data_IF_197957321132
#
_entry.id   IF_197957321132
#
_cell.length_a   1.000
_cell.length_b   1.000
_cell.length_c   1.000
_cell.angle_alpha   90.00
_cell.angle_beta   90.00
_cell.angle_gamma   90.00
#
_symmetry.space_group_name_H-M   'P 1'
#
loop_
_entity.id
_entity.type
_entity.pdbx_description
1 polymer ?
#
# COMPACT_ATOMS: atom_id res chain seq x y z
N UNK A 1 -49.72 21.04 -23.44
CA UNK A 1 -48.53 21.12 -22.67
C UNK A 1 -49.00 19.91 -21.68
N UNK A 2 -48.19 19.05 -21.70
CA UNK A 2 -48.36 17.96 -20.75
C UNK A 2 -46.60 17.71 -20.08
N UNK A 3 -45.82 17.86 -19.30
CA UNK A 3 -44.28 17.78 -19.61
C UNK A 3 -43.92 16.10 -19.28
N UNK A 4 -42.79 15.40 -20.03
CA UNK A 4 -42.14 14.57 -19.83
C UNK A 4 -41.75 14.16 -18.73
N UNK A 5 -41.56 13.18 -17.97
CA UNK A 5 -40.74 13.11 -16.19
C UNK A 5 -39.73 12.05 -17.48
N UNK A 6 -38.61 12.23 -17.33
CA UNK A 6 -37.06 11.90 -17.67
C UNK A 6 -36.98 10.82 -16.65
N UNK A 7 -37.57 9.53 -16.39
CA UNK A 7 -36.78 8.86 -15.48
C UNK A 7 -35.47 8.08 -15.80
N UNK A 8 -34.38 8.46 -15.00
CA UNK A 8 -33.46 8.08 -15.31
C UNK A 8 -33.52 7.02 -14.10
N UNK A 9 -31.91 6.47 -14.66
CA UNK A 9 -31.59 5.14 -14.42
C UNK A 9 -31.24 4.96 -13.09
N UNK A 10 -32.10 4.14 -11.70
CA UNK A 10 -31.98 3.59 -10.63
C UNK A 10 -30.86 2.45 -10.07
N UNK A 11 -30.25 2.73 -9.19
CA UNK A 11 -29.62 1.53 -8.89
C UNK A 11 -28.04 1.19 -9.03
N UNK A 12 -27.20 1.96 -9.08
CA UNK A 12 -25.73 1.83 -9.51
C UNK A 12 -24.90 0.55 -8.36
N UNK A 13 -24.76 -0.35 -8.43
CA UNK A 13 -24.79 -1.48 -7.83
C UNK A 13 -23.74 -1.53 -6.51
N UNK A 14 -24.72 -1.31 -5.17
CA UNK A 14 -23.76 -1.19 -3.99
C UNK A 14 -22.43 -3.10 -4.11
N UNK A 15 -21.10 -2.60 -4.59
CA UNK A 15 -20.57 -3.81 -4.38
C UNK A 15 -20.29 -4.03 -2.65
N UNK A 16 -20.31 -5.24 -1.86
CA UNK A 16 -20.37 -5.42 -0.67
C UNK A 16 -19.32 -4.86 -0.11
N UNK A 17 -19.71 -4.32 1.39
CA UNK A 17 -18.21 -4.06 2.27
C UNK A 17 -17.87 -5.33 3.00
N UNK A 18 -16.53 -4.63 2.65
CA UNK A 18 -15.46 -5.57 3.56
C UNK A 18 -15.26 -7.33 3.60
N UNK A 19 -14.13 -7.92 2.29
CA UNK A 19 -13.97 -9.15 2.26
C UNK A 19 -13.14 -10.02 4.42
N UNK A 20 -13.19 -10.86 4.70
CA UNK A 20 -11.98 -11.31 5.28
C UNK A 20 -10.71 -10.71 4.98
N UNK A 21 -10.06 -10.11 6.28
CA UNK A 21 -9.05 -10.04 6.29
C UNK A 21 -7.81 -11.04 5.32
N UNK A 22 -6.89 -10.74 4.50
CA UNK A 22 -5.89 -11.40 4.55
C UNK A 22 -5.12 -11.37 5.89
N UNK A 23 -3.96 -12.68 6.06
CA UNK A 23 -3.42 -12.45 6.51
C UNK A 23 -2.01 -11.87 6.01
N UNK A 24 -1.23 -11.50 6.96
CA UNK A 24 0.16 -10.85 6.75
C UNK A 24 1.02 -12.12 5.35
N UNK A 25 1.26 -11.04 4.55
CA UNK A 25 2.13 -12.25 3.62
C UNK A 25 3.74 -12.39 4.36
N UNK A 26 3.84 -13.63 3.92
CA UNK A 26 5.12 -14.13 4.65
C UNK A 26 6.71 -13.47 4.65
N UNK A 27 7.92 -13.28 5.00
CA UNK A 27 8.63 -12.57 4.60
C UNK A 27 9.86 -13.53 4.15
N UNK A 28 9.71 -13.63 3.35
CA UNK A 28 10.93 -14.87 2.64
C UNK A 28 12.30 -14.17 3.00
N UNK A 29 12.77 -12.58 2.57
CA UNK A 29 13.70 -12.23 3.36
C UNK A 29 13.29 -10.71 3.11
N UNK A 30 14.38 -9.99 4.16
CA UNK A 30 14.17 -8.72 4.64
C UNK A 30 15.58 -8.31 5.12
N UNK A 31 15.42 -6.93 4.97
CA UNK A 31 16.59 -5.95 5.59
C UNK A 31 16.13 -4.95 5.84
N UNK A 32 16.30 -4.11 6.96
CA UNK A 32 16.20 -2.48 7.69
C UNK A 32 16.79 -1.95 6.63
N UNK A 33 16.50 -0.46 6.78
CA UNK A 33 16.89 0.63 5.75
C UNK A 33 18.36 0.86 6.05
N UNK A 34 18.41 0.87 7.00
CA UNK A 34 19.85 1.46 7.14
C UNK A 34 21.18 0.70 7.50
N UNK A 35 20.33 -0.17 6.75
CA UNK A 35 21.64 -1.39 5.78
C UNK A 35 21.39 -1.37 5.04
N UNK A 36 20.68 -1.37 4.28
CA UNK A 36 20.22 -0.71 2.51
C UNK A 36 21.15 0.03 2.40
N UNK A 37 21.58 1.34 3.00
CA UNK A 37 23.14 2.25 2.68
C UNK A 37 24.59 1.78 1.91
N UNK A 38 24.60 0.46 2.48
CA UNK A 38 25.80 -0.34 1.98
C UNK A 38 25.63 -0.41 0.34
N UNK A 39 26.68 -0.59 -0.18
CA UNK A 39 27.04 -0.78 -2.02
C UNK A 39 26.77 -2.69 -2.30
N UNK A 40 26.00 -3.29 -1.32
CA UNK A 40 25.37 -4.51 -1.77
C UNK A 40 23.94 -4.24 -2.06
N UNK A 41 22.97 -3.09 -1.90
CA UNK A 41 21.91 -3.05 -1.86
C UNK A 41 21.99 -2.72 -3.87
N UNK A 42 22.86 -1.71 -4.34
CA UNK A 42 22.80 -1.54 -5.96
C UNK A 42 23.16 -2.72 -6.64
N UNK A 43 23.49 -4.18 -6.17
CA UNK A 43 23.82 -5.36 -6.64
C UNK A 43 22.32 -5.50 -6.83
N UNK A 44 21.15 -5.57 -5.69
CA UNK A 44 19.89 -6.15 -5.69
C UNK A 44 18.87 -6.00 -6.17
N UNK A 45 18.79 -4.29 -6.12
CA UNK A 45 17.73 -4.10 -7.65
C UNK A 45 18.38 -3.17 -8.41
N UNK A 46 17.56 -3.13 -9.52
CA UNK A 46 17.99 -2.17 -10.36
C UNK A 46 17.66 -1.08 -10.54
N UNK A 47 18.49 0.14 -11.05
CA UNK A 47 17.72 1.79 -10.76
C UNK A 47 16.29 2.17 -10.42
N UNK A 48 15.11 1.58 -11.93
CA UNK A 48 14.30 2.34 -11.44
C UNK A 48 13.49 1.45 -10.16
N UNK A 49 13.38 0.49 -10.19
CA UNK A 49 12.95 -0.64 -9.06
C UNK A 49 13.51 0.09 -7.98
N UNK A 50 15.09 0.35 -7.29
CA UNK A 50 15.16 0.86 -5.97
C UNK A 50 14.90 2.20 -5.58
N UNK A 51 14.21 3.05 -7.06
CA UNK A 51 13.87 4.68 -6.71
C UNK A 51 12.59 3.99 -6.11
N UNK A 52 11.79 3.12 -6.77
CA UNK A 52 10.38 2.82 -6.21
C UNK A 52 10.14 2.19 -5.23
N UNK A 53 11.24 1.32 -4.76
CA UNK A 53 11.32 0.56 -3.02
C UNK A 53 11.46 1.75 -1.85
N UNK A 54 13.23 2.45 -2.52
CA UNK A 54 13.57 3.09 -1.20
C UNK A 54 13.50 4.44 -1.65
N UNK A 55 12.32 5.18 -2.30
CA UNK A 55 12.21 6.44 -2.10
C UNK A 55 10.93 6.70 -1.39
N UNK A 56 10.83 7.90 -1.07
CA UNK A 56 10.17 8.62 -0.04
C UNK A 56 8.78 9.08 -0.81
N UNK A 57 9.03 9.06 -2.33
CA UNK A 57 7.29 9.72 -3.59
C UNK A 57 6.32 8.91 -2.99
N UNK A 58 5.00 9.15 -3.51
CA UNK A 58 3.76 8.57 -3.26
C UNK A 58 3.67 7.40 -4.25
N UNK A 59 3.03 6.36 -4.14
CA UNK A 59 3.28 4.86 -5.13
C UNK A 59 2.03 5.55 -5.97
N UNK A 60 1.08 5.53 -5.15
CA UNK A 60 -0.26 5.67 -5.86
C UNK A 60 0.12 6.82 -7.40
N UNK A 61 0.96 7.80 -6.89
CA UNK A 61 1.78 9.06 -7.66
C UNK A 61 2.61 8.16 -8.58
N UNK A 62 3.59 7.36 -8.32
CA UNK A 62 4.07 6.57 -9.29
C UNK A 62 3.19 5.85 -10.29
N UNK A 63 2.61 5.10 -9.90
CA UNK A 63 1.43 3.96 -10.45
C UNK A 63 0.92 5.28 -11.61
N UNK A 64 0.55 6.16 -11.23
CA UNK A 64 -0.13 7.20 -12.13
C UNK A 64 0.54 7.87 -13.09
N UNK A 65 1.95 8.10 -13.07
CA UNK A 65 3.10 8.40 -13.93
C UNK A 65 3.98 7.33 -14.40
N UNK A 66 3.65 6.22 -14.19
CA UNK A 66 4.24 4.98 -14.73
C UNK A 66 2.96 4.44 -15.69
N UNK A 67 1.93 4.40 -15.38
CA UNK A 67 0.92 3.72 -16.38
C UNK A 67 -0.27 4.80 -17.55
N UNK A 68 0.14 6.00 -16.63
CA UNK A 68 -0.83 7.23 -17.35
C UNK A 68 -2.58 7.19 -17.25
N UNK A 69 -2.82 6.10 -16.46
CA UNK A 69 -3.94 5.85 -15.80
C UNK A 69 -4.19 5.71 -14.78
N UNK A 70 -5.50 6.77 -13.73
CA UNK A 70 -5.69 6.75 -12.75
C UNK A 70 -5.70 5.59 -11.46
N UNK A 71 -5.03 5.61 -10.45
CA UNK A 71 -4.83 4.27 -9.30
C UNK A 71 -6.18 4.67 -8.76
N UNK A 72 -7.27 3.25 -9.05
CA UNK A 72 -8.38 2.72 -8.30
C UNK A 72 -7.47 2.31 -7.33
N UNK A 73 -8.51 2.32 -5.64
CA UNK A 73 -8.08 1.78 -4.30
C UNK A 73 -9.17 1.04 -4.29
N UNK A 74 -9.27 -0.20 -4.43
CA UNK A 74 -9.93 -1.68 -4.02
C UNK A 74 -10.16 -2.04 -2.76
N UNK A 75 -10.65 -1.71 -1.43
CA UNK A 75 -10.60 -1.79 -0.55
C UNK A 75 -11.08 -3.24 0.00
N UNK A 76 -9.81 -3.72 0.22
CA UNK A 76 -10.48 -5.35 0.86
C UNK A 76 -10.77 -5.41 2.22
N UNK A 77 -10.74 -4.49 3.19
CA UNK A 77 -10.55 -4.33 4.55
C UNK A 77 -10.45 -3.08 5.42
N UNK A 78 -11.32 -2.66 6.39
CA UNK A 78 -10.65 -1.65 7.13
C UNK A 78 -11.57 -1.87 8.88
N UNK A 79 -10.77 -2.80 9.59
CA UNK A 79 -11.30 -3.12 10.86
C UNK A 79 -10.09 -3.03 11.82
N UNK A 80 -10.70 -3.50 13.14
CA UNK A 80 -9.92 -3.45 14.45
C UNK A 80 -8.53 -4.44 13.96
N UNK A 81 -7.45 -4.57 14.37
CA UNK A 81 -6.61 -5.33 14.50
C UNK A 81 -6.79 -6.32 15.57
N UNK A 82 -6.37 -7.71 14.90
CA UNK A 82 -6.26 -8.41 16.09
C UNK A 82 -5.08 -9.25 16.26
N UNK A 83 -4.58 -8.21 17.30
CA UNK A 83 -3.00 -8.09 17.61
C UNK A 83 -2.15 -9.61 17.85
N UNK A 84 -2.24 -10.26 17.11
CA UNK A 84 -1.66 -12.18 17.02
C UNK A 84 -0.80 -12.14 15.56
N UNK A 85 -0.91 -11.18 14.75
CA UNK A 85 0.55 -11.57 13.50
C UNK A 85 1.90 -11.04 13.53
N UNK A 86 2.35 -12.63 14.02
CA UNK A 86 3.83 -12.02 13.90
C UNK A 86 4.76 -11.84 12.66
N UNK A 87 3.63 -11.57 11.46
CA UNK A 87 4.28 -11.43 10.19
C UNK A 87 4.11 -9.55 10.10
N UNK A 88 3.51 -8.94 11.05
CA UNK A 88 3.61 -7.43 10.95
C UNK A 88 5.05 -6.75 11.14
N UNK A 89 5.51 -5.44 10.34
CA UNK A 89 6.51 -5.27 10.94
C UNK A 89 6.65 -4.42 12.11
N UNK A 90 8.00 -4.87 12.87
CA UNK A 90 8.27 -4.43 14.14
C UNK A 90 7.78 -3.12 14.57
N UNK A 91 8.08 -1.97 13.43
CA UNK A 91 7.53 -0.53 13.50
C UNK A 91 6.14 -0.65 14.28
N UNK A 92 4.91 -1.52 14.25
CA UNK A 92 3.46 -1.93 14.56
C UNK A 92 3.48 -1.51 16.11
N UNK A 93 4.79 -2.19 16.98
CA UNK A 93 4.14 -2.18 18.18
C UNK A 93 5.32 -0.64 18.98
N UNK A 94 5.64 0.26 17.65
CA UNK A 94 5.42 1.60 18.19
C UNK A 94 4.22 2.53 18.00
N UNK A 95 3.13 1.79 17.63
CA UNK A 95 1.88 2.44 17.38
C UNK A 95 0.78 2.15 18.73
N UNK A 96 -0.03 3.11 19.03
CA UNK A 96 -0.72 3.66 20.08
C UNK A 96 -2.47 2.75 19.56
N UNK A 97 -2.17 1.31 20.69
CA UNK A 97 -3.73 0.61 20.73
C UNK A 97 -5.13 1.55 21.15
N UNK A 98 -6.19 1.34 20.72
CA UNK A 98 -6.30 0.46 19.57
C UNK A 98 -5.80 0.51 18.39
N UNK A 99 -5.17 -0.93 17.58
CA UNK A 99 -4.98 -0.15 15.72
C UNK A 99 -6.31 -0.52 15.24
N UNK A 100 -6.49 0.25 14.73
CA UNK A 100 -7.23 -0.25 13.04
C UNK A 100 -6.52 -0.84 11.71
N UNK A 101 -6.61 -1.41 11.33
CA UNK A 101 -6.03 -1.94 9.86
C UNK A 101 -6.81 -2.29 8.96
N UNK A 102 -5.87 -1.74 7.66
CA UNK A 102 -6.86 -1.32 6.72
C UNK A 102 -6.25 -2.17 5.29
N UNK A 103 -6.75 -3.11 4.39
CA UNK A 103 -5.69 -3.63 3.44
C UNK A 103 -6.47 -3.40 2.17
N UNK A 104 -5.59 -2.92 0.97
CA UNK A 104 -6.40 -2.35 -0.36
C UNK A 104 -5.44 -3.26 -1.10
N UNK A 105 -6.06 -3.30 -2.36
CA UNK A 105 -5.47 -3.40 -3.68
C UNK A 105 -5.39 -1.53 -4.60
N UNK A 106 -4.51 -1.34 -5.15
CA UNK A 106 -4.13 -0.63 -5.76
C UNK A 106 -3.94 -0.99 -7.57
N UNK A 107 -5.27 -0.49 -8.26
CA UNK A 107 -5.51 -1.20 -9.66
C UNK A 107 -5.09 0.60 -10.67
N UNK A 108 -4.64 -0.12 -12.06
CA UNK A 108 -4.83 0.90 -12.52
C UNK A 108 -5.31 -0.21 -14.09
N UNK A 109 -6.61 0.37 -14.61
CA UNK A 109 -7.09 -0.18 -15.56
C UNK A 109 -7.46 -1.69 -15.36
N UNK A 110 -8.07 -2.05 -14.22
CA UNK A 110 -8.38 -3.20 -13.79
C UNK A 110 -7.42 -3.72 -13.46
N UNK A 111 -5.81 -3.44 -13.66
CA UNK A 111 -4.42 -4.42 -13.65
C UNK A 111 -4.28 -4.18 -11.67
N UNK A 112 -4.32 -4.91 -11.53
CA UNK A 112 -3.13 -4.92 -10.19
C UNK A 112 -2.14 -4.80 -9.70
N UNK A 113 -1.74 -3.81 -9.73
CA UNK A 113 0.07 -3.24 -9.58
C UNK A 113 0.77 -3.34 -7.70
N UNK A 114 -0.03 -2.70 -6.63
CA UNK A 114 0.18 -3.24 -5.68
C UNK A 114 -0.85 -3.13 -4.71
N UNK A 115 -0.29 -4.15 -3.40
CA UNK A 115 -1.48 -4.60 -2.56
C UNK A 115 -0.13 -3.44 -1.60
N UNK A 116 -1.37 -3.14 -0.39
CA UNK A 116 -0.59 -2.41 0.88
C UNK A 116 -2.10 -2.67 1.97
N UNK A 117 -1.33 -2.88 2.96
CA UNK A 117 -1.75 -3.16 4.03
C UNK A 117 -1.57 -1.44 5.20
N UNK A 118 -1.71 -1.03 6.28
CA UNK A 118 -1.62 -0.13 6.95
C UNK A 118 -2.11 -0.75 8.31
N UNK A 119 -1.58 -0.06 9.59
CA UNK A 119 -1.68 -0.16 10.83
C UNK A 119 -2.38 1.46 11.38
N UNK A 120 -2.87 1.94 12.14
CA UNK A 120 -3.29 3.42 12.45
C UNK A 120 -3.55 3.14 14.19
N UNK A 121 -3.24 4.43 14.54
CA UNK A 121 -3.66 4.68 15.64
C UNK A 121 -5.05 4.78 15.75
N UNK A 122 -5.98 4.50 15.91
CA UNK A 122 -7.57 3.97 15.87
C UNK A 122 -8.18 5.77 15.85
N UNK A 123 -7.71 6.68 16.84
CA UNK A 123 -8.21 7.58 17.00
C UNK A 123 -7.36 9.05 15.77
N UNK A 124 -6.56 8.48 15.83
CA UNK A 124 -5.82 9.26 14.38
C UNK A 124 -6.58 8.88 12.86
N UNK A 125 -6.76 7.40 12.61
CA UNK A 125 -7.57 6.83 11.82
C UNK A 125 -8.83 7.44 11.29
N UNK A 126 -9.94 7.31 12.63
CA UNK A 126 -11.06 8.39 12.32
C UNK A 126 -10.91 9.90 11.88
N UNK A 127 -9.50 10.46 12.27
CA UNK A 127 -9.39 11.84 11.68
C UNK A 127 -8.94 11.76 10.58
N UNK A 128 -8.41 10.98 9.70
CA UNK A 128 -7.54 10.95 8.83
C UNK A 128 -7.95 9.81 7.64
N UNK A 129 -8.87 8.95 8.01
CA UNK A 129 -8.87 7.83 6.75
C UNK A 129 -10.81 8.10 6.73
N UNK A 130 -11.30 9.12 7.04
CA UNK A 130 -12.79 9.71 7.03
C UNK A 130 -13.81 9.45 5.62
N UNK A 131 -12.93 9.31 4.45
CA UNK A 131 -13.07 8.46 3.17
C UNK A 131 -12.22 7.37 3.20
N UNK A 132 -13.06 6.43 3.25
CA UNK A 132 -11.89 4.86 3.32
C UNK A 132 -11.76 4.43 1.87
N UNK A 133 -12.41 4.95 0.94
CA UNK A 133 -11.71 4.81 -0.92
C UNK A 133 -11.04 5.59 -1.34
N UNK A 134 -10.53 7.16 -0.37
CA UNK A 134 -9.38 7.87 -0.87
C UNK A 134 -7.55 6.49 -0.79
N UNK A 135 -6.80 7.01 -1.04
CA UNK A 135 -4.92 6.83 -1.15
C UNK A 135 -5.43 7.45 0.33
N UNK A 136 -3.76 7.29 0.80
CA UNK A 136 -3.81 7.44 2.10
C UNK A 136 -3.09 8.67 2.17
N UNK A 137 -2.23 9.43 1.06
CA UNK A 137 -1.55 10.30 0.61
C UNK A 137 -2.61 11.55 0.57
N UNK A 138 -3.50 11.10 -0.15
CA UNK A 138 -4.73 12.29 -0.44
C UNK A 138 -5.15 13.06 0.34
N UNK A 139 -5.62 11.98 1.40
CA UNK A 139 -6.72 12.56 3.01
C UNK A 139 -5.84 12.87 3.96
N UNK A 140 -4.11 12.47 3.71
CA UNK A 140 -2.93 12.67 5.02
C UNK A 140 -2.39 14.40 4.63
N UNK A 141 -2.48 14.65 2.98
CA UNK A 141 -1.92 15.79 2.45
C UNK A 141 -3.30 17.01 2.54
N UNK A 142 -4.10 16.60 2.56
CA UNK A 142 -5.82 17.60 2.60
C UNK A 142 -5.89 18.81 3.67
N UNK A 143 -5.42 18.32 4.98
CA UNK A 143 -4.95 19.88 5.89
C UNK A 143 -3.68 20.43 5.40
N UNK A 144 -2.61 19.94 4.62
CA UNK A 144 -1.07 20.20 3.96
C UNK A 144 -0.83 20.06 5.54
N UNK A 145 -0.65 19.09 6.68
CA UNK A 145 0.05 19.20 7.42
C UNK A 145 1.62 18.64 7.61
N UNK A 146 2.48 19.45 8.40
CA UNK A 146 3.96 18.47 7.88
C UNK A 146 3.51 17.13 8.61
N UNK A 147 4.12 15.76 7.48
CA UNK A 147 4.29 14.58 7.71
C UNK A 147 5.42 13.96 7.33
N UNK A 148 6.43 13.64 7.96
CA UNK A 148 7.71 13.11 7.64
C UNK A 148 7.09 11.53 7.36
N UNK A 149 8.56 10.99 6.98
CA UNK A 149 8.10 9.28 6.57
C UNK A 149 9.35 9.05 6.47
N UNK A 150 9.92 7.88 7.16
CA UNK A 150 10.76 7.33 7.55
C UNK A 150 10.58 5.61 6.81
N UNK A 151 11.39 5.60 6.08
CA UNK A 151 11.57 4.25 5.15
C UNK A 151 12.09 3.15 5.71
N UNK A 152 11.43 2.52 6.55
CA UNK A 152 12.11 1.44 7.66
C UNK A 152 12.81 0.03 7.28
N UNK A 153 12.61 -0.86 5.68
CA UNK A 153 13.01 -1.68 5.29
C UNK A 153 12.51 -2.05 4.06
N UNK A 154 13.18 -2.93 3.30
CA UNK A 154 12.63 -3.92 2.54
C UNK A 154 13.06 -5.36 2.55
N UNK A 155 11.82 -6.17 1.67
CA UNK A 155 11.41 -7.54 1.81
C UNK A 155 11.09 -8.51 0.73
N UNK A 156 11.57 -9.62 0.59
CA UNK A 156 11.01 -10.60 -0.03
C UNK A 156 9.51 -10.85 0.36
N UNK A 157 8.84 -11.01 -0.09
CA UNK A 157 7.33 -11.84 0.11
C UNK A 157 7.00 -12.65 -0.06
N UNK A 158 5.74 -13.55 0.28
CA UNK A 158 4.96 -14.61 -0.72
C UNK A 158 3.44 -14.77 -0.07
N UNK A 159 2.93 -14.88 -0.43
CA UNK A 159 1.25 -15.68 -0.11
C UNK A 159 0.74 -15.98 -1.68
N UNK A 160 -0.17 -16.79 -1.41
CA UNK A 160 -1.07 -17.73 -2.34
C UNK A 160 -2.12 -16.09 -2.54
N UNK A 161 -2.13 -15.80 -1.91
CA UNK A 161 -3.75 -14.23 -2.16
C UNK A 161 -2.76 -13.14 -2.91
N UNK A 162 -1.79 -13.22 -2.75
CA UNK A 162 -1.16 -12.14 -3.33
C UNK A 162 -0.35 -12.49 -5.10
N UNK A 163 -0.21 -13.87 -5.21
CA UNK A 163 -0.22 -14.81 -6.32
C UNK A 163 -1.71 -14.84 -7.36
N UNK A 164 -2.49 -14.74 -6.38
CA UNK A 164 -4.03 -14.74 -7.22
C UNK A 164 -4.34 -13.22 -7.39
N UNK A 165 -4.41 -12.27 -6.62
CA UNK A 165 -4.77 -10.90 -6.89
C UNK A 165 -3.83 -10.12 -7.67
N UNK A 166 -2.45 -10.57 -8.53
CA UNK A 166 -1.35 -9.75 -8.79
C UNK A 166 -1.40 -10.65 -10.60
N UNK A 167 -1.98 -11.75 -10.74
CA UNK A 167 -1.84 -13.04 -11.59
C UNK A 167 -0.83 -13.17 -11.84
N UNK A 168 0.33 -13.17 -11.24
CA UNK A 168 1.59 -13.32 -11.32
C UNK A 168 2.15 -14.29 -10.16
N UNK A 169 3.30 -15.04 -10.34
CA UNK A 169 3.86 -15.67 -9.35
C UNK A 169 5.03 -14.82 -8.35
N UNK A 170 5.33 -15.34 -7.26
CA UNK A 170 6.17 -14.82 -6.41
C UNK A 170 7.96 -15.12 -6.79
N UNK A 171 8.74 -14.35 -5.57
CA UNK A 171 8.20 -13.79 -4.63
C UNK A 171 8.23 -12.29 -5.01
N UNK A 172 7.33 -11.65 -3.68
CA UNK A 172 7.12 -9.96 -4.08
C UNK A 172 7.77 -9.02 -3.50
N UNK A 173 8.61 -8.44 -4.50
CA UNK A 173 9.23 -7.13 -3.95
C UNK A 173 8.04 -6.25 -3.15
N UNK A 174 8.72 -6.21 -1.27
CA UNK A 174 7.59 -5.23 -0.64
C UNK A 174 8.85 -3.97 0.16
N UNK A 175 7.93 -3.04 0.72
CA UNK A 175 8.50 -2.20 1.71
C UNK A 175 8.02 -2.14 2.80
N UNK A 176 8.20 -1.26 3.79
CA UNK A 176 7.55 -0.85 4.88
C UNK A 176 7.95 0.53 5.49
N UNK A 177 7.12 1.22 6.00
CA UNK A 177 7.21 2.69 6.58
C UNK A 177 6.74 3.23 7.43
N UNK A 178 7.02 4.40 8.21
CA UNK A 178 6.40 5.09 9.55
C UNK A 178 5.75 6.49 8.89
N UNK A 179 4.84 6.60 8.98
CA UNK A 179 4.28 8.55 8.66
C UNK A 179 4.26 8.64 10.02
N UNK A 180 5.16 10.13 10.65
CA UNK A 180 4.91 10.55 11.82
C UNK A 180 4.50 12.21 11.69
N UNK A 181 3.93 12.39 12.40
CA UNK A 181 3.51 13.58 13.21
C UNK A 181 3.46 14.16 14.25
N UNK A 182 4.26 15.27 14.62
CA UNK A 182 4.36 16.03 15.65
C UNK A 182 5.43 15.06 16.79
N UNK A 183 6.13 14.08 16.03
CA UNK A 183 7.35 13.41 16.25
C UNK A 183 7.00 11.96 16.86
N UNK A 184 6.07 11.62 16.58
CA UNK A 184 5.44 10.63 17.01
C UNK A 184 4.81 9.92 16.17
N UNK A 185 5.22 8.41 15.58
CA UNK A 185 4.49 7.42 14.69
C UNK A 185 2.75 7.78 14.74
N UNK A 186 2.06 8.12 13.35
CA UNK A 186 1.02 8.12 13.42
C UNK A 186 0.37 6.68 12.41
N UNK A 187 1.11 5.67 11.74
CA UNK A 187 0.51 4.79 10.68
C UNK A 187 1.94 3.88 10.37
N UNK A 188 1.85 2.56 10.68
CA UNK A 188 3.03 1.90 9.40
C UNK A 188 2.28 1.71 8.49
N UNK A 189 2.62 1.56 7.57
CA UNK A 189 2.55 0.95 6.13
C UNK A 189 3.43 0.03 5.88
N UNK A 190 2.72 -0.78 5.05
CA UNK A 190 3.65 -2.17 4.10
C UNK A 190 3.01 -2.18 2.72
N UNK A 191 3.74 -2.63 1.78
CA UNK A 191 3.49 -2.19 0.34
C UNK A 191 4.09 -3.26 -0.29
N UNK A 192 3.83 -3.84 -1.19
CA UNK A 192 3.73 -5.06 -1.93
C UNK A 192 3.50 -4.80 -3.60
N UNK A 193 4.77 -4.94 -4.14
CA UNK A 193 4.45 -4.85 -5.90
C UNK A 193 4.55 -5.34 -7.02
N UNK A 194 3.64 -5.85 -7.76
CA UNK A 194 3.54 -6.42 -8.50
C UNK A 194 4.28 -6.67 -9.68
N UNK A 195 5.14 -8.42 -9.90
CA UNK A 195 6.01 -8.27 -11.53
C UNK A 195 5.50 -7.76 -12.57
N UNK A 196 4.27 -7.16 -12.69
CA UNK A 196 3.44 -6.44 -14.01
C UNK A 196 4.41 -5.12 -13.91
N UNK A 197 4.68 -4.48 -13.12
CA UNK A 197 5.76 -3.49 -13.08
C UNK A 197 6.73 -3.74 -13.88
N UNK A 198 7.17 -4.47 -13.84
CA UNK A 198 8.59 -4.58 -14.82
C UNK A 198 8.09 -4.24 -16.18
N UNK A 199 6.82 -4.29 -16.67
CA UNK A 199 6.62 -3.62 -18.20
C UNK A 199 7.20 -2.23 -17.94
N UNK A 200 7.54 -1.23 -16.74
CA UNK A 200 7.96 0.34 -17.48
C UNK A 200 8.98 0.04 -16.55
N UNK A 201 9.39 -0.53 -15.76
CA UNK A 201 10.54 -0.59 -14.81
C UNK A 201 11.63 -0.85 -15.24
N UNK A 202 11.78 -1.86 -16.29
CA UNK A 202 12.72 -3.34 -16.30
C UNK A 202 12.57 -4.45 -15.71
N UNK A 203 13.47 -5.18 -15.25
CA UNK A 203 13.40 -6.34 -14.54
C UNK A 203 13.97 -5.66 -12.92
N UNK A 204 12.79 -6.53 -12.22
CA UNK A 204 13.20 -6.22 -10.64
C UNK A 204 14.83 -5.97 -9.76
N UNK A 205 15.40 -7.05 -10.55
CA UNK A 205 17.22 -7.15 -10.37
C UNK A 205 17.81 -6.92 -11.47
N UNK A 206 19.09 -6.69 -11.33
CA UNK A 206 20.06 -6.56 -11.90
C UNK A 206 20.22 -7.31 -12.75
N UNK A 207 20.31 -7.94 -14.22
CA UNK A 207 21.23 -8.52 -15.19
C UNK A 207 22.74 -8.18 -15.02
N UNK A 208 23.36 -9.48 -14.68
CA UNK A 208 24.87 -8.85 -14.19
C UNK A 208 25.36 -9.52 -15.98
#
# INVERSE_FOLDING_TARGET
MTESACSGPDQGLRRPLAGPAFASPEPIWEKPFGALAEASTSQLLSGPWRLLLLGDGSPTRHLELLTGAPVEVELITMAADQAADNRVPVEVAELNIPLLRRQVWLRCDGVALAWAESWWNQIEADQSLRDRQLPIWRSLSADRAELFREVDGLAQVSAAWLEQGFERQGPFWSRHYRFFRGGKPLTVIREVFSPALEHWLGPSQCSG
#
